data_IF_295289429288
#
_entry.id   IF_295289429288
#
_cell.length_a   1.000
_cell.length_b   1.000
_cell.length_c   1.000
_cell.angle_alpha   90.00
_cell.angle_beta   90.00
_cell.angle_gamma   90.00
#
_symmetry.space_group_name_H-M   'P 1'
#
loop_
_entity.id
_entity.type
_entity.pdbx_description
1 polymer ?
#
# COMPACT_ATOMS: atom_id res chain seq x y z
N UNK A 1 17.01 5.59 10.00
CA UNK A 1 16.87 4.09 9.57
C UNK A 1 16.19 4.42 8.56
N UNK A 2 16.64 3.50 6.64
CA UNK A 2 15.93 3.74 5.58
C UNK A 2 15.59 2.72 5.53
N UNK A 3 14.31 2.49 4.85
CA UNK A 3 13.42 1.17 4.48
C UNK A 3 14.51 0.66 3.09
N UNK A 4 14.70 -0.62 2.67
CA UNK A 4 15.14 -0.90 1.86
C UNK A 4 13.98 -1.66 0.81
N UNK A 5 14.66 -1.82 -0.48
CA UNK A 5 13.83 -2.86 -1.15
C UNK A 5 14.02 -4.33 -1.15
N UNK A 6 12.95 -5.05 -0.96
CA UNK A 6 12.88 -6.63 -0.97
C UNK A 6 12.67 -7.09 -2.17
N UNK A 7 12.89 -8.03 -2.93
CA UNK A 7 11.94 -8.38 -4.15
C UNK A 7 11.11 -9.77 -3.91
N UNK A 8 11.36 -10.61 -2.59
CA UNK A 8 10.42 -11.44 -2.12
C UNK A 8 9.24 -10.52 -1.76
N UNK A 9 9.30 -9.25 -0.92
CA UNK A 9 8.25 -8.81 -0.78
C UNK A 9 7.28 -7.84 -2.03
N UNK A 10 8.21 -7.78 -2.68
CA UNK A 10 7.66 -7.89 -3.97
C UNK A 10 6.59 -8.71 -4.80
N UNK A 11 7.46 -9.79 -4.70
CA UNK A 11 6.35 -10.56 -5.18
C UNK A 11 5.06 -10.67 -4.65
N UNK A 12 5.03 -10.87 -3.40
CA UNK A 12 4.24 -10.92 -2.26
C UNK A 12 3.15 -9.26 -2.92
N UNK A 13 3.48 -8.34 -2.95
CA UNK A 13 2.70 -7.44 -3.34
C UNK A 13 2.21 -7.89 -5.19
N UNK A 14 2.90 -8.46 -6.11
CA UNK A 14 2.49 -8.80 -7.56
C UNK A 14 1.16 -9.47 -7.29
N UNK A 15 1.41 -10.60 -6.24
CA UNK A 15 0.21 -11.73 -5.83
C UNK A 15 -0.91 -10.68 -5.84
N UNK A 16 -1.17 -9.77 -4.46
CA UNK A 16 -1.55 -8.71 -4.22
C UNK A 16 -2.71 -8.28 -5.11
N UNK A 17 -1.57 -7.50 -6.22
CA UNK A 17 -2.57 -7.11 -7.36
C UNK A 17 -3.23 -7.81 -8.59
N UNK A 18 -2.54 -8.69 -8.51
CA UNK A 18 -2.98 -10.05 -9.91
C UNK A 18 -4.23 -10.03 -10.39
N UNK A 19 -5.59 -9.81 -8.96
CA UNK A 19 -6.59 -9.91 -9.17
C UNK A 19 -7.32 -8.56 -9.09
N UNK A 20 -6.70 -7.08 -8.83
CA UNK A 20 -7.11 -5.87 -8.92
C UNK A 20 -6.80 -5.60 -7.26
N UNK A 21 -5.97 -6.57 -6.33
CA UNK A 21 -6.33 -6.61 -4.81
C UNK A 21 -7.13 -7.12 -4.14
N UNK A 22 -8.10 -8.21 -5.42
CA UNK A 22 -8.92 -9.22 -3.91
C UNK A 22 -7.93 -10.37 -3.29
N UNK A 23 -6.55 -10.33 -3.31
CA UNK A 23 -6.17 -11.06 -2.15
C UNK A 23 -5.18 -10.60 -1.26
N UNK A 24 -5.59 -11.15 -0.13
CA UNK A 24 -4.43 -10.49 0.83
C UNK A 24 -3.73 -12.05 1.35
N UNK A 25 -2.75 -11.95 0.66
CA UNK A 25 -1.23 -12.72 0.91
C UNK A 25 -0.27 -11.97 1.34
N UNK A 26 0.42 -11.67 2.71
CA UNK A 26 1.43 -10.96 3.61
C UNK A 26 2.39 -12.11 4.33
N UNK A 27 3.65 -12.01 4.41
CA UNK A 27 4.64 -12.82 5.31
C UNK A 27 4.00 -12.72 6.28
N UNK A 28 3.99 -13.98 7.00
CA UNK A 28 4.39 -14.17 8.51
C UNK A 28 5.04 -12.92 9.44
N UNK A 29 4.23 -12.04 10.14
CA UNK A 29 4.51 -11.05 11.05
C UNK A 29 4.65 -9.45 10.08
N UNK A 30 4.64 -9.88 8.78
CA UNK A 30 4.69 -8.63 7.60
C UNK A 30 3.15 -7.68 7.85
N UNK A 31 3.49 -6.55 7.30
CA UNK A 31 2.19 -5.70 6.63
C UNK A 31 2.09 -5.53 5.26
N UNK A 32 0.48 -4.47 4.94
CA UNK A 32 0.47 -4.33 3.57
C UNK A 32 -0.62 -3.25 3.59
N UNK A 33 0.01 -2.35 3.07
CA UNK A 33 -1.36 -1.31 2.31
C UNK A 33 -1.88 -1.58 0.80
N UNK A 34 -2.78 -1.46 0.67
CA UNK A 34 -3.45 -2.00 -0.81
C UNK A 34 -4.35 -0.73 -0.90
N UNK A 35 -4.17 -0.23 -2.26
CA UNK A 35 -4.89 0.82 -2.43
C UNK A 35 -5.74 0.50 -3.82
N UNK A 36 -6.27 0.77 -4.25
CA UNK A 36 -7.72 0.61 -5.58
C UNK A 36 -8.25 2.09 -5.78
N UNK A 37 -8.13 2.21 -7.29
CA UNK A 37 -9.01 3.65 -7.60
C UNK A 37 -9.33 2.79 -9.27
N UNK A 38 -10.62 3.65 -9.59
CA UNK A 38 -11.22 3.43 -10.34
C UNK A 38 -11.64 4.01 -11.53
N UNK A 39 -12.30 3.99 -12.46
CA UNK A 39 -12.72 5.13 -13.80
C UNK A 39 -12.31 6.16 -13.99
N UNK A 40 -10.69 5.88 -13.84
CA UNK A 40 -9.36 6.32 -14.36
C UNK A 40 -9.51 6.53 -15.40
N UNK A 41 -8.96 7.67 -16.39
CA UNK A 41 -8.47 7.10 -17.99
C UNK A 41 -7.74 6.27 -18.36
N UNK A 42 -7.66 5.89 -19.60
CA UNK A 42 -6.50 5.06 -19.81
C UNK A 42 -5.36 5.35 -20.13
N UNK A 43 -4.67 6.55 -20.02
CA UNK A 43 -3.52 7.27 -20.50
C UNK A 43 -3.11 7.15 -18.81
N UNK A 44 -3.93 7.36 -17.95
CA UNK A 44 -3.21 7.11 -16.29
C UNK A 44 -2.47 5.49 -16.03
N UNK A 45 -1.18 5.30 -15.78
CA UNK A 45 -0.34 4.47 -15.58
C UNK A 45 0.29 4.49 -13.96
N UNK A 46 1.44 3.81 -14.19
CA UNK A 46 1.89 3.98 -12.70
C UNK A 46 2.15 5.04 -12.22
N UNK A 47 2.81 6.15 -12.61
CA UNK A 47 3.51 6.92 -12.90
C UNK A 47 2.48 7.91 -11.98
N UNK A 48 1.38 8.25 -12.15
CA UNK A 48 0.00 8.86 -11.48
C UNK A 48 -0.64 7.96 -10.55
N UNK A 49 -0.82 6.50 -10.71
CA UNK A 49 -1.45 5.85 -9.40
C UNK A 49 -0.83 5.36 -8.47
N UNK A 50 0.87 5.17 -8.21
CA UNK A 50 1.67 5.24 -7.29
C UNK A 50 1.94 6.36 -6.26
N UNK A 51 2.13 7.42 -6.73
CA UNK A 51 1.76 8.51 -6.06
C UNK A 51 0.58 9.12 -5.53
N UNK A 52 -0.42 8.91 -6.20
CA UNK A 52 -1.61 8.88 -5.09
C UNK A 52 -1.93 7.85 -4.10
N UNK A 53 -1.42 6.94 -3.95
CA UNK A 53 -1.57 5.52 -3.00
C UNK A 53 -0.78 6.31 -1.94
N UNK A 54 0.51 7.17 -2.23
CA UNK A 54 1.14 7.31 -0.87
C UNK A 54 0.37 8.33 -0.30
N UNK A 55 0.02 9.27 -1.09
CA UNK A 55 -0.69 10.64 -0.51
C UNK A 55 -1.61 10.25 0.21
N UNK A 56 -2.44 9.37 -0.62
CA UNK A 56 -3.65 8.71 0.45
C UNK A 56 -3.22 7.98 1.77
N UNK A 57 -2.37 6.97 1.45
CA UNK A 57 -1.97 6.50 2.79
C UNK A 57 -1.22 7.28 4.05
N UNK A 58 -0.38 8.60 3.19
CA UNK A 58 -0.28 9.51 4.06
C UNK A 58 -1.07 10.45 5.12
N UNK A 59 -2.01 11.08 4.18
CA UNK A 59 -3.27 11.54 4.32
C UNK A 59 -4.20 10.85 5.56
N UNK A 60 -4.10 10.02 5.78
CA UNK A 60 -4.44 9.42 7.29
C UNK A 60 -4.26 10.23 8.56
N UNK A 61 -2.72 10.52 8.73
CA UNK A 61 -2.61 11.69 9.70
C UNK A 61 -3.45 12.99 9.46
N UNK A 62 -3.66 13.69 8.74
CA UNK A 62 -4.47 14.84 8.40
C UNK A 62 -5.70 14.27 8.86
N UNK A 63 -6.43 13.65 9.23
CA UNK A 63 -7.89 13.08 9.11
C UNK A 63 -7.78 12.68 10.97
N UNK A 64 -6.58 12.16 11.42
CA UNK A 64 -6.71 11.52 12.91
C UNK A 64 -5.71 12.24 13.71
N UNK A 65 -5.58 12.53 15.32
CA UNK A 65 -4.80 12.88 16.23
C UNK A 65 -3.75 11.59 16.21
N UNK A 66 -2.84 12.22 15.94
CA UNK A 66 -1.70 11.17 16.76
C UNK A 66 -1.71 11.67 18.19
N UNK A 67 -1.73 10.58 18.58
CA UNK A 67 -1.56 10.53 20.36
C UNK A 67 0.09 10.97 20.57
N UNK A 68 0.36 11.93 21.86
CA UNK A 68 1.41 12.31 22.27
C UNK A 68 2.91 11.11 22.75
N UNK A 69 2.07 9.95 22.36
CA UNK A 69 2.99 8.39 22.51
C UNK A 69 3.02 7.99 21.14
N UNK A 70 2.52 8.25 19.99
CA UNK A 70 2.41 7.77 18.75
C UNK A 70 1.95 6.31 18.94
N UNK A 71 1.41 6.13 19.28
CA UNK A 71 0.46 4.87 19.52
C UNK A 71 -0.56 4.55 18.79
N UNK A 72 -0.10 3.27 18.27
CA UNK A 72 -1.69 2.76 17.09
C UNK A 72 -2.30 2.41 17.83
N UNK A 73 -3.25 3.21 17.95
CA UNK A 73 -4.43 2.93 18.41
C UNK A 73 -5.96 3.06 17.94
N UNK A 74 -5.96 3.67 16.43
CA UNK A 74 -6.46 4.08 15.66
C UNK A 74 -6.50 3.14 14.58
N UNK A 75 -7.43 2.25 13.58
CA UNK A 75 -7.24 1.82 12.91
C UNK A 75 -7.29 2.71 11.15
N UNK A 76 -7.81 3.55 11.37
CA UNK A 76 -7.75 4.91 10.31
C UNK A 76 -6.42 5.47 9.73
N UNK A 77 -5.76 4.63 10.68
CA UNK A 77 -3.80 5.49 10.93
C UNK A 77 -2.90 3.83 10.21
N UNK A 78 -3.46 3.08 10.15
CA UNK A 78 -3.41 1.59 9.46
C UNK A 78 -2.00 1.74 8.24
N UNK A 79 -2.07 2.26 7.68
CA UNK A 79 -1.84 2.85 6.48
C UNK A 79 -0.71 3.57 6.13
N UNK A 80 -0.53 4.78 7.25
CA UNK A 80 0.58 5.66 7.68
C UNK A 80 0.97 4.59 8.59
N UNK A 81 1.10 3.92 9.48
CA UNK A 81 1.37 3.11 10.30
C UNK A 81 2.48 1.94 9.53
N UNK A 82 2.07 1.63 8.92
CA UNK A 82 2.63 0.57 8.68
C UNK A 82 4.11 1.28 7.59
N UNK A 83 3.43 2.49 6.72
CA UNK A 83 4.82 3.35 6.45
C UNK A 83 5.84 3.68 7.55
N UNK A 84 5.34 4.13 8.55
CA UNK A 84 6.20 4.98 9.66
C UNK A 84 7.02 3.84 10.42
N UNK A 85 6.49 3.03 10.11
CA UNK A 85 6.63 2.01 11.45
C UNK A 85 9.01 1.17 11.40
N UNK A 86 9.19 1.73 12.47
CA UNK A 86 10.27 1.62 12.80
C UNK A 86 10.97 0.53 12.61
N UNK A 87 10.54 -0.75 13.49
CA UNK A 87 10.71 -2.21 13.00
C UNK A 87 10.73 -2.36 10.98
N UNK A 88 9.80 -1.89 10.33
CA UNK A 88 9.89 -2.13 9.02
C UNK A 88 11.51 -1.65 8.29
N UNK A 89 11.90 -2.69 8.08
CA UNK A 89 13.38 -2.38 7.25
C UNK A 89 13.38 -2.30 5.85
N UNK A 90 12.48 -3.38 5.26
CA UNK A 90 11.91 -4.02 3.84
C UNK A 90 10.73 -3.64 3.55
N UNK A 91 10.87 -3.59 2.09
CA UNK A 91 9.43 -2.92 1.53
C UNK A 91 9.59 -3.91 -0.18
N UNK A 92 8.43 -4.07 -0.29
CA UNK A 92 8.16 -4.52 -1.81
C UNK A 92 6.81 -3.97 -2.63
N UNK A 93 6.79 -3.23 -3.46
CA UNK A 93 5.40 -2.70 -3.71
C UNK A 93 5.44 -3.16 -5.53
N UNK A 94 4.10 -3.68 -5.73
CA UNK A 94 3.04 -3.77 -7.18
C UNK A 94 2.47 -2.85 -7.33
N UNK A 95 2.31 -2.69 -8.60
CA UNK A 95 1.07 -1.74 -9.58
C UNK A 95 0.39 -3.14 -10.60
N UNK A 96 -0.46 -3.02 -10.94
CA UNK A 96 -1.35 -3.57 -11.64
C UNK A 96 -2.55 -2.72 -12.14
N UNK A 97 -2.56 -2.25 -13.52
CA UNK A 97 -3.69 -1.71 -14.50
C UNK A 97 -4.51 -2.99 -14.37
N UNK A 98 -6.04 -3.21 -14.53
CA UNK A 98 -7.36 -4.08 -14.61
C UNK A 98 -8.03 -3.20 -15.54
N UNK A 99 -7.76 -3.71 -17.19
CA UNK A 99 -8.56 -2.88 -18.05
C UNK A 99 -10.12 -3.79 -17.87
N UNK A 100 -10.24 -4.46 -17.45
CA UNK A 100 -11.16 -6.22 -17.51
C UNK A 100 -12.06 -5.76 -16.64
N UNK A 101 -11.86 -4.77 -15.16
CA UNK A 101 -13.00 -4.60 -14.56
C UNK A 101 -13.98 -3.71 -15.26
N UNK A 102 -14.98 -3.68 -14.38
CA UNK A 102 -16.02 -2.33 -15.27
C UNK A 102 -16.45 -1.73 -13.37
N UNK A 103 -16.10 -0.90 -13.69
CA UNK A 103 -14.98 0.00 -14.64
C UNK A 103 -13.49 -0.11 -14.25
N UNK A 104 -12.86 0.15 -14.96
CA UNK A 104 -11.38 0.07 -15.15
C UNK A 104 -10.99 0.41 -14.20
N UNK A 105 -9.92 -0.73 -13.23
CA UNK A 105 -9.27 -0.35 -12.41
C UNK A 105 -7.94 -0.05 -12.40
N UNK A 106 -7.32 0.14 -11.17
CA UNK A 106 -6.08 0.65 -10.96
C UNK A 106 -5.59 -0.07 -9.68
N UNK A 107 -4.51 -0.75 -9.18
CA UNK A 107 -4.45 -1.48 -7.81
C UNK A 107 -2.36 -0.98 -7.82
N UNK A 108 -2.52 -0.53 -6.41
CA UNK A 108 -0.94 -0.64 -5.83
C UNK A 108 -0.89 -1.73 -4.50
N UNK A 109 -0.41 -2.38 -4.13
CA UNK A 109 0.19 -2.96 -2.96
C UNK A 109 1.47 -2.66 -2.38
N UNK A 110 1.83 -2.31 -1.70
CA UNK A 110 3.34 -2.15 -0.58
C UNK A 110 3.22 -3.52 0.88
N UNK A 111 4.34 -4.11 0.59
CA UNK A 111 3.96 -5.21 1.69
C UNK A 111 5.44 -4.86 2.08
N UNK A 112 5.45 -5.23 3.68
CA UNK A 112 6.20 -4.89 4.25
C UNK A 112 7.16 -5.87 5.57
N UNK A 113 8.11 -5.90 6.17
CA UNK A 113 8.66 -7.19 6.78
C UNK A 113 8.23 -6.89 8.13
N UNK A 114 7.28 -6.03 8.61
CA UNK A 114 7.03 -5.72 9.95
C UNK A 114 5.52 -5.08 10.35
N UNK A 115 4.78 -5.83 10.88
CA UNK A 115 4.02 -5.48 11.56
C UNK A 115 3.74 -4.66 12.73
#
# INVERSE_FOLDING_TARGET
>A
MYTKYDSLLELYAQYNVADCGTSSLIPTGGSMNLYKIYGLPNDYDNSTVVPLAFATWTQAILQNEIDDQTTYTNKDLETFANMAYYKSTQVGCAYQACPTSQPPAHAVACVFNSA
#
